data_IF_965321027949
#
_entry.id   IF_965321027949
#
_cell.length_a   1.000
_cell.length_b   1.000
_cell.length_c   1.000
_cell.angle_alpha   90.00
_cell.angle_beta   90.00
_cell.angle_gamma   90.00
#
_symmetry.space_group_name_H-M   'P 1'
#
loop_
_entity.id
_entity.type
_entity.pdbx_description
1 polymer ?
#
# COMPACT_ATOMS: atom_id res chain seq x y z
N UNK A 1 0.97 13.99 7.10
CA UNK A 1 -0.63 13.26 7.10
C UNK A 1 0.16 12.08 6.83
N UNK A 2 0.69 11.55 5.51
CA UNK A 2 1.79 10.49 5.11
C UNK A 2 2.64 9.57 5.82
N UNK A 3 3.43 11.02 6.74
CA UNK A 3 4.86 10.39 7.16
C UNK A 3 4.93 9.22 7.51
N UNK A 4 4.11 8.39 7.85
CA UNK A 4 4.08 6.97 8.80
C UNK A 4 3.85 6.53 8.23
N UNK A 5 3.16 6.56 7.13
CA UNK A 5 2.64 5.65 5.57
C UNK A 5 4.07 5.22 4.79
N UNK A 6 4.65 6.37 4.71
CA UNK A 6 6.05 6.49 3.99
C UNK A 6 7.19 6.09 4.83
N UNK A 7 7.04 5.63 5.58
CA UNK A 7 8.03 4.79 6.77
C UNK A 7 7.78 3.82 6.69
N UNK A 8 6.30 2.86 7.03
CA UNK A 8 6.02 1.91 6.79
C UNK A 8 6.29 1.23 5.08
N UNK A 9 6.29 1.64 4.57
CA UNK A 9 5.85 1.40 2.72
C UNK A 9 7.55 1.15 2.74
N UNK A 10 8.48 1.88 2.91
CA UNK A 10 9.90 2.13 2.67
C UNK A 10 10.49 0.98 3.46
N UNK A 11 10.42 0.59 4.49
CA UNK A 11 10.81 0.06 5.42
C UNK A 11 10.21 -1.47 5.31
N UNK A 12 9.52 -1.97 4.40
CA UNK A 12 8.53 -2.85 4.45
C UNK A 12 9.16 -4.24 3.56
N UNK A 13 10.02 -3.90 3.04
CA UNK A 13 10.93 -4.95 2.26
C UNK A 13 12.25 -5.93 3.17
N UNK A 14 12.04 -4.99 4.14
CA UNK A 14 13.57 -5.87 5.46
C UNK A 14 12.54 -6.65 6.25
N UNK A 15 11.31 -6.80 6.25
CA UNK A 15 10.46 -6.77 7.05
C UNK A 15 9.60 -8.41 6.26
N UNK A 16 9.34 -8.30 5.16
CA UNK A 16 8.40 -9.04 4.39
C UNK A 16 9.33 -9.77 3.39
N UNK A 17 8.86 -10.95 3.28
CA UNK A 17 9.58 -12.17 2.28
C UNK A 17 8.91 -11.57 0.99
N UNK A 18 9.85 -12.12 0.02
CA UNK A 18 9.25 -11.78 -1.48
C UNK A 18 7.93 -13.02 -1.47
N UNK A 19 7.17 -12.10 -2.30
CA UNK A 19 5.47 -12.69 -2.18
C UNK A 19 4.87 -12.10 -0.96
N UNK A 20 4.87 -11.84 -0.28
CA UNK A 20 4.53 -10.99 1.12
C UNK A 20 3.53 -10.33 0.28
N UNK A 21 2.72 -9.82 1.50
CA UNK A 21 1.58 -8.70 1.28
C UNK A 21 2.01 -7.59 2.24
N UNK A 22 1.25 -6.01 1.56
CA UNK A 22 1.09 -5.42 2.62
C UNK A 22 -0.32 -4.25 1.85
N UNK A 23 -1.19 -4.34 3.45
CA UNK A 23 -2.35 -3.46 3.25
C UNK A 23 -2.40 -2.58 3.84
N UNK A 24 -2.89 -1.51 3.53
CA UNK A 24 -3.14 0.13 4.50
C UNK A 24 -4.01 0.92 4.19
N UNK A 25 -5.21 0.70 4.71
CA UNK A 25 -5.82 1.81 4.89
C UNK A 25 -5.85 2.86 5.14
N UNK A 26 -6.31 4.06 4.80
CA UNK A 26 -6.11 5.23 4.34
C UNK A 26 -7.33 6.01 3.88
N UNK A 27 -7.15 7.29 4.20
CA UNK A 27 -8.20 8.63 3.41
C UNK A 27 -8.32 8.10 2.26
N UNK A 28 -9.89 8.43 1.03
CA UNK A 28 -9.81 7.84 -0.34
C UNK A 28 -9.22 8.92 -0.99
N UNK A 29 -8.57 10.33 -0.45
CA UNK A 29 -7.66 11.33 -1.72
C UNK A 29 -6.29 10.84 -1.65
N UNK A 30 -5.75 9.65 -0.50
CA UNK A 30 -4.41 9.25 -0.44
C UNK A 30 -4.32 8.17 -1.11
N UNK A 31 -5.47 7.61 -1.87
CA UNK A 31 -5.03 6.04 -1.81
C UNK A 31 -3.96 6.08 -3.28
N UNK A 32 -4.27 6.60 -4.33
CA UNK A 32 -3.85 6.60 -5.19
C UNK A 32 -2.13 6.98 -5.09
N UNK A 33 -1.59 8.31 -4.25
CA UNK A 33 -0.63 8.48 -3.77
C UNK A 33 -0.17 7.13 -3.13
N UNK A 34 -0.39 6.83 -2.25
CA UNK A 34 -0.45 4.99 -1.53
C UNK A 34 0.43 4.08 -2.96
N UNK A 35 -0.84 3.86 -3.54
CA UNK A 35 -0.09 2.74 -4.58
C UNK A 35 0.77 2.89 -5.50
N UNK A 36 1.56 4.65 -5.59
CA UNK A 36 2.55 4.53 -6.31
C UNK A 36 3.69 4.56 -5.31
N UNK A 37 3.47 4.96 -3.99
CA UNK A 37 4.56 4.68 -3.31
C UNK A 37 4.81 3.13 -3.02
N UNK A 38 3.60 2.24 -2.69
CA UNK A 38 4.06 0.63 -2.96
C UNK A 38 5.00 0.70 -4.55
N UNK A 39 4.47 0.68 -5.61
CA UNK A 39 4.85 0.30 -6.31
C UNK A 39 6.56 0.94 -6.61
N UNK A 40 6.47 2.09 -6.03
CA UNK A 40 8.17 2.39 -6.24
C UNK A 40 9.22 1.66 -5.18
N UNK A 41 8.24 0.92 -3.97
CA UNK A 41 9.05 0.15 -3.42
C UNK A 41 8.85 -1.10 -3.88
N UNK A 42 8.78 -1.71 -5.37
CA UNK A 42 8.70 -3.35 -5.76
C UNK A 42 7.43 -3.94 -5.20
N UNK A 43 6.44 -3.02 -4.70
CA UNK A 43 5.16 -3.94 -4.41
C UNK A 43 4.41 -4.23 -5.96
N UNK A 44 3.74 -5.18 -6.21
CA UNK A 44 3.15 -5.34 -7.87
C UNK A 44 1.72 -6.08 -7.16
N UNK A 45 0.71 -6.54 -8.78
CA UNK A 45 -0.45 -6.65 -7.95
C UNK A 45 -1.24 -5.73 -7.07
N UNK A 46 -1.47 -4.09 -7.57
CA UNK A 46 -1.54 -3.04 -6.65
C UNK A 46 -2.93 -2.83 -6.20
N UNK A 47 -4.01 -3.22 -5.83
CA UNK A 47 -5.28 -3.16 -5.77
C UNK A 47 -5.84 -1.33 -4.44
N UNK A 48 -6.42 -1.43 -5.12
CA UNK A 48 -7.43 -0.64 -4.35
C UNK A 48 -8.74 -1.36 -4.26
N UNK A 49 -9.20 -0.85 -2.82
CA UNK A 49 -10.56 -1.87 -2.24
C UNK A 49 -11.29 -0.82 -1.39
N UNK A 50 -12.41 -0.42 -2.17
CA UNK A 50 -13.52 0.12 -1.63
C UNK A 50 -14.42 -0.09 0.03
N UNK A 51 -14.83 0.35 0.45
CA UNK A 51 -15.21 -0.53 2.18
C UNK A 51 -17.09 -0.91 1.38
N UNK A 52 -18.12 -0.79 2.39
CA UNK A 52 -19.21 -1.03 2.51
C UNK A 52 -20.18 -0.09 1.51
N UNK A 53 -19.76 1.36 1.61
CA UNK A 53 -20.19 2.38 1.32
C UNK A 53 -19.47 2.97 -0.18
N UNK A 54 -18.69 1.55 -0.37
CA UNK A 54 -18.16 2.12 -2.35
C UNK A 54 -17.03 3.44 -2.18
N UNK A 55 -16.36 3.84 -0.61
CA UNK A 55 -15.53 4.74 -0.81
C UNK A 55 -13.83 3.96 -0.74
N UNK A 56 -13.25 3.76 -1.42
CA UNK A 56 -11.43 3.78 -1.49
C UNK A 56 -11.30 3.90 -0.27
N UNK A 57 -10.44 2.48 0.55
CA UNK A 57 -9.99 2.46 1.66
C UNK A 57 -8.63 2.30 2.29
N UNK A 58 -8.85 0.89 0.92
CA UNK A 58 -7.89 0.15 1.43
C UNK A 58 -6.44 0.10 0.17
N UNK A 59 -5.17 0.17 0.40
CA UNK A 59 -4.15 0.04 -1.11
C UNK A 59 -3.93 -1.27 -0.80
N UNK A 60 -3.41 -2.43 -1.17
CA UNK A 60 -2.98 -3.62 -1.02
C UNK A 60 -1.66 -3.78 -2.08
N UNK A 61 -1.01 -4.61 -1.71
CA UNK A 61 0.16 -4.66 -2.93
C UNK A 61 1.00 -6.13 -2.13
N UNK A 62 1.53 -6.46 -3.37
CA UNK A 62 2.82 -7.70 -3.35
C UNK A 62 3.99 -7.66 -3.39
N UNK A 63 4.91 -7.72 -2.72
CA UNK A 63 6.11 -7.71 -2.34
C UNK A 63 7.05 -8.90 -3.70
N UNK A 64 7.42 -8.10 -4.75
CA UNK A 64 7.91 -8.99 -5.86
C UNK A 64 9.52 -9.22 -5.76
N UNK A 65 10.06 -7.88 -5.47
CA UNK A 65 11.57 -7.98 -5.26
C UNK A 65 12.02 -8.48 -3.62
#
# INVERSE_FOLDING_TARGET
GLDLVRILIRDAPQILKPGGWMALEVDPQQCATVAELLKAQGFADIHIHPDLNRTDRVVAGILRS
#
